data_IF_475083428692
#
_entry.id   IF_475083428692
#
_cell.length_a   1.000
_cell.length_b   1.000
_cell.length_c   1.000
_cell.angle_alpha   90.00
_cell.angle_beta   90.00
_cell.angle_gamma   90.00
#
_symmetry.space_group_name_H-M   'P 1'
#
loop_
_entity.id
_entity.type
_entity.pdbx_description
1 polymer ?
#
# COMPACT_ATOMS: atom_id res chain seq x y z
N UNK A 1 15.97 -10.39 1.87
CA UNK A 1 14.70 -11.16 2.17
C UNK A 1 14.11 -12.25 1.59
N UNK A 2 13.60 -11.88 -0.09
CA UNK A 2 13.58 -13.01 -1.28
C UNK A 2 14.55 -14.22 -0.93
N UNK A 3 15.78 -14.05 -1.42
CA UNK A 3 16.91 -14.83 -0.89
C UNK A 3 16.44 -16.34 0.53
N UNK A 4 16.04 -15.30 1.38
CA UNK A 4 16.24 -16.06 2.42
C UNK A 4 14.89 -16.97 2.78
N UNK A 5 13.56 -16.28 2.47
CA UNK A 5 12.58 -17.21 2.61
C UNK A 5 12.43 -18.58 1.51
N UNK A 6 13.39 -18.42 0.42
CA UNK A 6 13.52 -19.37 -0.76
C UNK A 6 14.18 -20.62 -0.34
N UNK A 7 15.24 -20.11 1.43
CA UNK A 7 16.01 -21.02 1.95
C UNK A 7 15.30 -21.88 3.33
N UNK A 8 14.37 -20.99 3.96
CA UNK A 8 13.53 -21.28 4.41
C UNK A 8 12.37 -22.94 4.70
N UNK A 9 13.36 -23.91 5.08
CA UNK A 9 12.46 -25.47 5.10
C UNK A 9 11.50 -25.15 6.03
N UNK A 10 11.07 -24.45 7.12
CA UNK A 10 10.36 -24.77 8.29
C UNK A 10 8.83 -24.32 7.85
N UNK A 11 8.07 -24.30 8.89
CA UNK A 11 6.54 -24.66 8.97
C UNK A 11 6.35 -22.83 9.04
N UNK A 12 6.86 -22.07 9.63
CA UNK A 12 6.76 -21.25 9.84
C UNK A 12 7.78 -20.07 9.41
N UNK A 13 8.00 -19.02 9.45
CA UNK A 13 9.23 -17.77 9.07
C UNK A 13 9.21 -16.59 9.92
N UNK A 14 9.85 -16.12 10.78
CA UNK A 14 10.03 -14.86 11.64
C UNK A 14 10.79 -14.04 11.02
N UNK A 15 9.96 -13.18 11.06
CA UNK A 15 10.70 -11.94 10.22
C UNK A 15 10.87 -11.00 11.34
N UNK A 16 11.96 -10.08 11.60
CA UNK A 16 12.12 -8.57 12.62
C UNK A 16 13.48 -7.83 12.22
N UNK A 17 13.20 -6.61 12.43
CA UNK A 17 13.86 -5.75 12.33
C UNK A 17 15.40 -6.17 13.12
N UNK A 18 16.54 -5.80 12.96
CA UNK A 18 17.70 -6.12 13.94
C UNK A 18 18.18 -5.08 14.47
N UNK A 19 17.02 -3.78 14.63
CA UNK A 19 17.49 -2.43 15.21
C UNK A 19 17.14 -2.17 16.65
N UNK A 20 17.24 -3.63 17.18
CA UNK A 20 16.95 -3.74 19.12
C UNK A 20 15.58 -2.90 19.54
N UNK A 21 14.33 -2.56 18.69
CA UNK A 21 13.15 -2.16 19.00
C UNK A 21 12.35 -3.34 19.48
N UNK A 22 12.27 -3.89 19.25
CA UNK A 22 11.10 -5.50 19.06
C UNK A 22 11.60 -6.27 20.20
N UNK A 23 10.88 -6.49 20.95
CA UNK A 23 11.31 -8.11 22.34
C UNK A 23 11.03 -8.87 21.60
N UNK A 24 12.16 -9.79 21.63
CA UNK A 24 11.93 -10.87 21.36
C UNK A 24 11.09 -11.79 21.98
N UNK A 25 10.57 -11.77 22.79
CA UNK A 25 9.64 -12.92 23.70
C UNK A 25 8.21 -12.64 23.05
N UNK A 26 8.10 -11.04 22.14
CA UNK A 26 6.94 -11.17 22.02
C UNK A 26 6.14 -11.99 20.68
N UNK A 27 7.63 -12.93 20.13
CA UNK A 27 7.41 -14.08 18.97
C UNK A 27 6.37 -14.89 19.22
N UNK A 28 6.42 -15.12 20.75
CA UNK A 28 5.17 -16.24 21.15
C UNK A 28 4.03 -16.30 20.61
N UNK A 29 3.57 -14.82 21.03
CA UNK A 29 2.37 -14.11 20.56
C UNK A 29 2.14 -13.97 19.24
N UNK A 30 3.02 -14.03 18.80
CA UNK A 30 2.93 -13.52 17.11
C UNK A 30 3.15 -14.76 16.39
N UNK A 31 3.42 -16.19 16.99
CA UNK A 31 3.49 -17.54 16.35
C UNK A 31 2.33 -18.18 16.47
N UNK A 32 1.56 -17.77 17.76
CA UNK A 32 0.33 -19.03 17.92
C UNK A 32 -0.94 -18.77 17.35
N UNK A 33 -1.27 -17.33 16.47
CA UNK A 33 -2.36 -17.60 15.15
C UNK A 33 -1.79 -18.59 13.91
N UNK A 34 -0.59 -18.43 13.89
CA UNK A 34 0.12 -18.93 13.03
C UNK A 34 0.00 -20.69 12.86
N UNK A 35 0.78 -21.15 14.31
CA UNK A 35 0.83 -22.22 14.80
C UNK A 35 -0.62 -23.08 14.82
N UNK A 36 -1.10 -22.35 15.29
CA UNK A 36 -3.30 -22.90 15.53
C UNK A 36 -3.88 -22.81 13.94
N UNK A 37 -3.17 -22.30 12.36
CA UNK A 37 -3.80 -22.11 11.31
C UNK A 37 -4.55 -21.13 11.37
N UNK A 38 -4.86 -20.19 11.79
CA UNK A 38 -5.53 -19.32 12.65
C UNK A 38 -5.26 -18.07 11.43
N UNK A 39 -3.96 -18.01 11.16
CA UNK A 39 -3.25 -16.76 10.17
C UNK A 39 -2.27 -17.13 8.97
N UNK A 40 -2.47 -16.85 7.81
CA UNK A 40 -1.33 -17.13 6.58
C UNK A 40 -0.26 -15.86 7.41
N UNK A 41 -0.06 -14.62 7.81
CA UNK A 41 0.60 -13.32 7.86
C UNK A 41 -0.15 -13.12 9.19
N UNK A 42 1.21 -12.78 10.50
CA UNK A 42 1.14 -12.01 11.14
C UNK A 42 1.64 -10.83 11.72
N UNK A 43 1.00 -9.69 12.31
CA UNK A 43 1.92 -8.49 12.17
C UNK A 43 1.66 -7.78 13.25
N UNK A 44 3.00 -7.50 14.30
CA UNK A 44 3.24 -7.15 15.05
C UNK A 44 2.71 -5.88 15.32
N UNK A 45 1.34 -5.15 16.21
CA UNK A 45 1.02 -3.46 16.43
C UNK A 45 1.89 -3.35 17.70
N UNK A 46 2.65 -2.09 16.33
CA UNK A 46 3.70 -1.55 17.75
C UNK A 46 2.40 -0.50 18.33
N UNK A 47 1.42 -0.15 17.76
CA UNK A 47 0.33 1.60 18.14
C UNK A 47 -0.53 1.06 19.07
N UNK A 48 -0.73 -0.49 19.52
CA UNK A 48 -1.12 -0.54 20.58
C UNK A 48 -0.99 -0.89 21.82
N UNK A 49 1.01 -0.96 21.74
CA UNK A 49 1.47 -0.64 23.01
C UNK A 49 2.91 -0.08 22.78
N UNK A 50 3.30 1.08 21.90
CA UNK A 50 4.19 1.27 21.88
C UNK A 50 4.52 2.37 23.00
N UNK A 51 5.65 2.20 23.68
CA UNK A 51 6.36 3.85 24.24
C UNK A 51 6.08 4.85 23.32
N UNK A 52 5.74 6.08 23.96
CA UNK A 52 5.21 7.54 23.43
C UNK A 52 6.81 7.94 22.74
N UNK A 53 7.67 7.68 23.12
CA UNK A 53 8.89 8.62 22.42
C UNK A 53 9.07 7.34 21.23
N UNK A 54 8.65 6.00 21.34
CA UNK A 54 9.32 5.45 20.38
C UNK A 54 9.19 5.33 19.07
N UNK A 55 8.28 5.84 18.37
CA UNK A 55 7.56 6.33 16.98
C UNK A 55 7.56 7.68 16.79
N UNK A 56 8.33 8.24 16.06
CA UNK A 56 8.44 9.85 15.78
C UNK A 56 6.70 10.35 15.19
N UNK A 57 6.01 11.50 15.48
CA UNK A 57 4.70 12.21 14.88
C UNK A 57 4.90 11.98 13.19
N UNK A 58 6.09 12.38 12.98
CA UNK A 58 5.83 11.86 11.24
C UNK A 58 5.71 10.75 10.73
N UNK A 59 6.37 9.65 11.70
CA UNK A 59 6.26 8.22 11.30
C UNK A 59 4.35 7.34 11.62
N UNK A 60 4.26 8.17 12.82
CA UNK A 60 2.78 7.93 12.76
C UNK A 60 1.76 8.38 12.11
N UNK A 61 2.39 9.47 11.46
CA UNK A 61 1.46 9.92 9.97
C UNK A 61 1.51 9.09 8.82
N UNK A 62 2.92 9.41 8.41
CA UNK A 62 2.51 8.35 7.10
C UNK A 62 2.33 7.10 7.14
N UNK A 63 2.64 6.59 8.31
CA UNK A 63 2.03 5.27 8.76
C UNK A 63 -0.09 5.21 8.80
N UNK A 64 -0.31 6.39 9.22
CA UNK A 64 -1.78 6.62 8.82
C UNK A 64 -2.31 7.00 7.31
N UNK A 65 -1.80 7.39 6.98
CA UNK A 65 -1.90 7.41 5.19
C UNK A 65 -1.99 6.19 4.87
N UNK A 66 -0.98 5.52 4.91
CA UNK A 66 -0.86 4.17 4.05
C UNK A 66 -2.02 3.02 4.69
N UNK A 67 -2.05 2.81 5.82
CA UNK A 67 -2.86 2.26 6.39
C UNK A 67 -4.52 2.75 6.10
N UNK A 68 -4.75 4.19 6.11
CA UNK A 68 -6.46 4.58 5.18
C UNK A 68 -6.19 4.37 4.02
N UNK A 69 -4.99 4.07 3.10
CA UNK A 69 -5.16 3.59 1.66
C UNK A 69 -5.68 2.05 1.53
N UNK A 70 -4.85 1.57 2.55
CA UNK A 70 -4.74 0.01 2.23
C UNK A 70 -6.46 -0.79 2.96
N UNK A 71 -6.79 -0.13 3.91
CA UNK A 71 -8.68 -0.16 4.40
C UNK A 71 -9.22 0.29 3.72
N UNK A 72 -9.39 1.63 2.82
CA UNK A 72 -10.11 2.02 2.17
C UNK A 72 -10.06 0.75 0.85
N UNK A 73 -9.00 0.79 -0.03
CA UNK A 73 -9.07 -0.44 -0.98
C UNK A 73 -8.77 -1.46 -0.75
N UNK A 74 -9.02 -2.06 0.62
CA UNK A 74 -9.02 -3.97 0.63
C UNK A 74 -10.17 -3.91 1.60
N UNK A 75 -10.82 -3.00 1.93
CA UNK A 75 -11.93 -3.08 2.88
C UNK A 75 -11.78 -3.49 4.59
N UNK A 76 -10.40 -3.34 4.68
CA UNK A 76 -9.47 -4.24 5.80
C UNK A 76 -9.66 -3.00 7.05
N UNK A 77 -9.22 -3.42 8.53
CA UNK A 77 -9.21 -2.66 9.58
C UNK A 77 -7.62 -2.91 10.52
N UNK A 78 -6.56 -2.84 9.43
CA UNK A 78 -5.46 -2.49 9.96
C UNK A 78 -5.33 -1.63 11.14
N UNK A 79 -4.14 -1.45 11.66
CA UNK A 79 -3.43 -0.29 12.65
C UNK A 79 -1.87 -0.22 12.78
N UNK A 80 -1.15 -1.49 11.83
CA UNK A 80 0.19 -1.10 12.08
C UNK A 80 0.52 -2.27 11.08
N UNK A 81 0.43 -1.70 9.61
CA UNK A 81 0.97 -2.73 8.40
C UNK A 81 2.30 -2.53 7.97
N UNK A 82 3.11 -1.35 8.41
CA UNK A 82 4.71 -1.25 8.87
C UNK A 82 5.21 -1.51 9.68
N UNK A 83 4.98 -2.51 10.70
CA UNK A 83 5.47 -2.95 11.70
C UNK A 83 6.69 -4.02 10.69
N UNK A 84 7.91 -4.16 11.20
CA UNK A 84 8.87 -5.20 10.91
C UNK A 84 8.90 -6.49 11.55
N UNK A 85 8.16 -6.81 12.48
CA UNK A 85 8.04 -7.79 13.28
C UNK A 85 6.97 -8.61 12.83
N UNK A 86 6.90 -9.48 12.26
CA UNK A 86 5.75 -10.46 11.24
C UNK A 86 6.30 -11.96 11.83
N UNK A 87 5.04 -12.63 11.61
CA UNK A 87 5.04 -14.24 11.48
C UNK A 87 4.76 -14.46 10.27
N UNK A 88 5.53 -15.62 9.58
CA UNK A 88 4.56 -16.05 8.45
C UNK A 88 4.21 -17.72 8.40
N UNK A 89 3.28 -18.23 7.71
CA UNK A 89 3.32 -19.89 7.60
C UNK A 89 3.81 -20.31 6.32
N UNK A 90 4.05 -21.81 6.65
CA UNK A 90 4.63 -22.38 5.24
C UNK A 90 3.53 -21.93 3.64
N UNK A 91 2.13 -21.59 3.72
CA UNK A 91 2.02 -22.03 2.56
C UNK A 91 2.50 -20.24 1.98
N UNK A 92 1.87 -19.03 2.86
CA UNK A 92 2.81 -17.85 2.19
C UNK A 92 4.14 -17.51 1.63
N UNK A 93 5.48 -18.22 2.28
CA UNK A 93 6.47 -18.27 2.02
C UNK A 93 6.22 -19.17 0.74
N UNK A 94 6.10 -19.87 0.24
CA UNK A 94 6.08 -20.70 -1.16
C UNK A 94 4.60 -20.09 -2.48
N UNK A 95 3.96 -18.84 -2.42
CA UNK A 95 3.09 -18.63 -2.56
C UNK A 95 3.61 -17.07 -3.08
N UNK A 96 3.63 -16.43 -1.98
CA UNK A 96 4.14 -14.93 -1.99
C UNK A 96 5.61 -14.45 -2.97
N UNK A 97 5.33 -14.24 -3.94
CA UNK A 97 6.36 -13.36 -4.65
C UNK A 97 7.16 -12.33 -4.09
N UNK A 98 8.23 -11.99 -3.22
CA UNK A 98 8.52 -11.11 -2.87
C UNK A 98 9.70 -10.07 -4.39
N UNK A 99 9.17 -9.01 -4.93
CA UNK A 99 9.80 -8.61 -6.13
C UNK A 99 10.88 -7.29 -5.80
N UNK A 100 10.35 -6.50 -4.63
CA UNK A 100 11.01 -5.44 -4.20
C UNK A 100 12.28 -5.77 -3.03
N UNK A 101 13.36 -4.89 -2.85
CA UNK A 101 13.85 -4.64 -2.30
C UNK A 101 14.22 -3.16 -1.76
N UNK A 102 13.44 -3.08 -0.07
CA UNK A 102 13.82 -2.03 0.11
C UNK A 102 12.76 -1.67 1.57
N UNK A 103 12.56 -0.69 1.92
CA UNK A 103 11.49 -0.33 3.39
C UNK A 103 10.14 -0.63 2.54
N UNK A 104 9.78 -1.19 1.39
CA UNK A 104 8.65 -1.50 0.65
C UNK A 104 8.30 -2.67 1.03
N UNK A 105 9.21 -3.71 1.24
CA UNK A 105 9.12 -5.40 1.83
C UNK A 105 7.67 -5.74 2.33
N UNK A 106 7.68 -4.67 3.79
CA UNK A 106 6.84 -4.70 4.77
C UNK A 106 4.97 -4.40 4.18
N UNK A 107 5.09 -3.17 3.17
CA UNK A 107 4.14 -2.77 2.68
C UNK A 107 3.78 -3.70 1.93
N UNK A 108 4.50 -4.43 1.10
CA UNK A 108 4.49 -5.60 -0.37
C UNK A 108 3.98 -6.83 0.36
N UNK A 109 4.86 -7.06 1.29
CA UNK A 109 4.13 -8.55 1.92
C UNK A 109 2.83 -8.48 2.08
N UNK A 110 2.38 -7.40 2.98
CA UNK A 110 0.71 -6.76 3.39
C UNK A 110 -0.13 -7.09 2.17
N UNK A 111 0.51 -6.57 1.00
CA UNK A 111 -0.13 -6.16 0.12
C UNK A 111 -0.89 -7.57 -0.72
N UNK A 112 0.70 -8.17 -0.99
CA UNK A 112 0.39 -9.84 -1.61
C UNK A 112 -0.30 -10.74 -1.02
N UNK A 113 -0.44 -10.39 0.16
CA UNK A 113 -1.12 -11.72 1.25
C UNK A 113 -2.84 -11.40 1.18
N UNK A 114 -3.11 -9.68 0.92
CA UNK A 114 -4.15 -9.28 0.19
C UNK A 114 -5.34 -9.68 -0.90
N UNK A 115 -4.00 -9.23 -1.76
CA UNK A 115 -4.40 -9.95 -3.15
C UNK A 115 -4.41 -11.10 -3.37
N UNK A 116 -3.97 -12.41 -2.79
CA UNK A 116 -4.26 -13.40 -2.44
C UNK A 116 -5.22 -14.21 -1.35
N UNK A 117 -5.67 -12.94 -0.62
CA UNK A 117 -6.56 -13.39 -0.03
C UNK A 117 -6.52 -14.28 1.41
N UNK A 118 -5.33 -14.43 2.03
CA UNK A 118 -4.86 -14.70 2.94
C UNK A 118 -5.09 -14.17 4.29
N UNK A 119 -5.41 -14.80 4.93
CA UNK A 119 -5.68 -14.54 6.79
C UNK A 119 -4.67 -13.86 7.09
N UNK A 120 -4.84 -12.36 7.69
CA UNK A 120 -3.71 -11.40 8.27
C UNK A 120 -4.71 -11.49 9.14
N UNK A 121 -3.75 -11.49 10.51
CA UNK A 121 -3.76 -10.69 12.08
C UNK A 121 -2.69 -9.88 12.32
N UNK A 122 -3.55 -9.01 13.41
CA UNK A 122 -2.37 -8.32 14.57
C UNK A 122 -2.46 -8.23 15.45
N UNK A 123 -1.16 -8.57 16.22
CA UNK A 123 -0.83 -8.94 17.57
C UNK A 123 -0.83 -7.91 18.48
N UNK A 124 -1.34 -6.86 19.38
CA UNK A 124 -0.28 -6.26 20.31
C UNK A 124 1.04 -6.56 20.42
N UNK A 125 2.09 -6.10 20.22
CA UNK A 125 3.60 -6.12 21.04
C UNK A 125 3.87 -4.82 21.15
N UNK A 126 5.21 -4.93 22.55
CA UNK A 126 6.04 -3.70 22.74
C UNK A 126 6.79 -3.46 22.03
N UNK A 127 7.43 -2.12 21.81
CA UNK A 127 8.05 -1.77 21.33
C UNK A 127 8.68 -0.50 22.06
N UNK A 128 10.20 -0.72 21.90
CA UNK A 128 11.09 0.34 21.99
C UNK A 128 11.73 1.18 21.68
N UNK A 129 12.00 2.67 22.08
CA UNK A 129 13.10 3.64 21.52
C UNK A 129 14.44 3.04 20.87
N UNK A 130 15.37 3.06 20.11
CA UNK A 130 16.55 2.70 19.43
C UNK A 130 17.18 3.77 20.71
N UNK A 131 18.55 2.12 20.85
CA UNK A 131 19.40 2.50 21.85
C UNK A 131 20.19 4.45 21.08
N UNK A 132 20.54 5.06 22.13
CA UNK A 132 21.64 6.28 21.69
C UNK A 132 22.50 6.05 20.97
N UNK A 133 22.55 7.45 20.27
CA UNK A 133 23.71 7.00 19.12
C UNK A 133 23.28 5.80 17.17
N UNK A 134 22.31 4.94 17.28
CA UNK A 134 21.36 5.23 15.65
C UNK A 134 21.07 6.78 15.31
N UNK A 135 21.58 6.81 14.12
CA UNK A 135 20.60 7.94 13.16
C UNK A 135 19.81 7.12 12.48
N UNK A 136 18.38 7.43 12.56
CA UNK A 136 17.42 7.15 11.55
C UNK A 136 18.10 7.62 10.12
N UNK A 137 18.64 7.11 9.63
CA UNK A 137 18.46 7.24 7.82
C UNK A 137 17.41 7.63 6.44
N UNK A 138 16.16 8.00 7.91
CA UNK A 138 15.12 8.25 6.82
C UNK A 138 14.91 9.60 6.53
N UNK A 139 14.53 10.45 5.31
CA UNK A 139 14.63 11.70 4.58
C UNK A 139 12.86 11.74 4.59
N UNK A 140 12.26 13.11 5.05
CA UNK A 140 11.35 13.23 5.37
C UNK A 140 10.27 13.60 3.61
N UNK A 141 11.13 13.69 2.86
CA UNK A 141 10.75 14.24 1.75
C UNK A 141 11.05 12.96 0.96
N UNK A 142 11.65 11.95 0.49
CA UNK A 142 12.22 10.99 0.15
C UNK A 142 10.99 9.75 0.73
N UNK A 143 10.59 9.48 1.99
CA UNK A 143 9.87 8.61 2.22
C UNK A 143 8.22 9.00 2.03
N UNK A 144 8.09 11.11 1.96
CA UNK A 144 7.04 11.33 1.35
C UNK A 144 6.39 10.95 0.53
N UNK A 145 7.52 11.17 -0.72
CA UNK A 145 7.54 10.65 -2.51
C UNK A 145 6.82 9.20 -2.57
N UNK A 146 7.83 8.50 -1.96
CA UNK A 146 7.54 6.99 -1.91
C UNK A 146 6.20 6.66 -1.59
N UNK A 147 5.69 7.27 -0.79
CA UNK A 147 4.76 6.82 -0.17
C UNK A 147 3.49 7.63 -0.93
N UNK A 148 4.06 8.66 -1.61
CA UNK A 148 2.65 9.35 -3.09
C UNK A 148 3.19 8.00 -4.10
N UNK A 149 4.10 7.22 -4.25
CA UNK A 149 4.17 6.71 -5.28
C UNK A 149 3.27 5.35 -5.33
N UNK A 150 3.86 4.46 -3.58
CA UNK A 150 2.86 3.29 -3.19
C UNK A 150 1.32 3.71 -3.78
N UNK A 151 0.96 4.53 -3.35
CA UNK A 151 0.04 4.79 -2.88
C UNK A 151 -1.31 5.27 -4.49
N UNK A 152 -0.24 5.95 -5.31
CA UNK A 152 -0.41 5.99 -7.18
C UNK A 152 -0.46 4.36 -7.47
N UNK A 153 0.44 3.53 -7.38
CA UNK A 153 0.44 2.30 -7.94
C UNK A 153 -0.82 1.24 -6.77
N UNK A 154 -0.64 1.48 -6.28
CA UNK A 154 -1.59 0.88 -5.33
C UNK A 154 -3.33 0.92 -5.70
N UNK A 155 -3.87 2.36 -6.08
CA UNK A 155 -4.77 3.18 -6.56
C UNK A 155 -5.20 2.54 -8.48
N UNK A 156 -4.20 2.67 -8.96
CA UNK A 156 -3.80 2.22 -10.19
C UNK A 156 -4.21 0.28 -10.17
N UNK A 157 -3.74 -0.14 -9.64
CA UNK A 157 -4.04 -1.92 -9.59
C UNK A 157 -5.13 -2.22 -9.23
N UNK A 158 -5.34 -1.82 -7.91
CA UNK A 158 -6.96 -2.45 -7.52
C UNK A 158 -8.31 -1.69 -7.82
N UNK A 159 -8.11 0.04 -8.04
CA UNK A 159 -9.34 0.14 -8.07
C UNK A 159 -9.05 1.38 -9.37
N UNK A 160 -8.51 0.81 -10.72
CA UNK A 160 -8.06 1.43 -12.01
C UNK A 160 -9.18 2.58 -12.35
N UNK A 161 -10.76 2.17 -12.73
CA UNK A 161 -11.19 3.13 -12.69
C UNK A 161 -11.36 4.45 -11.86
N UNK A 162 -11.16 4.23 -10.28
CA UNK A 162 -11.19 5.41 -9.23
C UNK A 162 -9.96 6.21 -9.52
N UNK A 163 -8.58 5.37 -10.04
CA UNK A 163 -7.58 6.15 -10.14
C UNK A 163 -7.75 7.10 -11.29
N UNK A 164 -8.07 6.22 -12.15
CA UNK A 164 -7.79 7.25 -13.68
C UNK A 164 -9.11 8.44 -13.62
N UNK A 165 -10.58 8.04 -13.12
CA UNK A 165 -11.58 9.28 -12.92
C UNK A 165 -10.89 10.53 -12.40
N UNK A 166 -10.05 10.05 -10.66
CA UNK A 166 -9.94 11.00 -10.32
C UNK A 166 -8.61 12.14 -11.07
N UNK A 167 -8.33 11.65 -12.25
CA UNK A 167 -7.03 12.56 -12.89
C UNK A 167 -8.15 13.01 -14.28
N UNK A 168 -8.81 12.55 -14.62
CA UNK A 168 -9.59 13.15 -15.66
C UNK A 168 -10.61 14.14 -14.70
N UNK A 169 -10.87 14.21 -13.70
CA UNK A 169 -11.47 15.23 -12.79
C UNK A 169 -10.57 16.54 -12.98
N UNK A 170 -9.91 16.24 -12.09
CA UNK A 170 -8.56 17.38 -12.56
C UNK A 170 -8.35 18.08 -13.61
N UNK A 171 -8.41 17.24 -15.02
CA UNK A 171 -8.34 17.72 -16.26
C UNK A 171 -9.75 18.38 -16.52
N UNK A 172 -10.83 17.93 -16.08
CA UNK A 172 -12.06 18.50 -16.27
C UNK A 172 -12.05 19.80 -15.65
N UNK A 173 -11.60 20.05 -14.39
CA UNK A 173 -11.69 21.13 -13.38
C UNK A 173 -10.52 22.46 -13.99
N UNK A 174 -9.69 21.75 -14.41
CA UNK A 174 -8.69 22.05 -15.22
C UNK A 174 -9.23 23.28 -16.56
N UNK A 175 -9.89 22.53 -17.30
CA UNK A 175 -10.68 22.91 -18.27
C UNK A 175 -11.81 24.38 -18.13
N UNK A 176 -12.22 23.67 -16.74
CA UNK A 176 -13.63 24.89 -16.37
C UNK A 176 -13.01 26.11 -15.58
N UNK A 177 -11.81 25.96 -14.98
CA UNK A 177 -11.00 27.11 -15.26
C UNK A 177 -10.43 28.10 -16.13
N UNK A 178 -10.28 27.01 -16.80
CA UNK A 178 -9.30 27.95 -18.48
C UNK A 178 -10.37 28.72 -19.09
N UNK A 179 -11.62 28.00 -19.53
CA UNK A 179 -12.95 27.85 -20.12
C UNK A 179 -13.33 29.59 -19.19
N UNK A 180 -13.08 29.53 -17.80
CA UNK A 180 -14.03 30.55 -17.08
C UNK A 180 -12.94 32.21 -17.17
N UNK A 181 -11.67 31.51 -17.14
CA UNK A 181 -10.58 32.70 -17.53
C UNK A 181 -10.87 33.60 -19.02
N UNK A 182 -11.07 32.64 -20.25
CA UNK A 182 -11.36 33.13 -21.49
C UNK A 182 -12.66 33.63 -21.57
N UNK A 183 -13.76 33.53 -20.89
CA UNK A 183 -14.49 33.92 -21.14
C UNK A 183 -14.90 35.52 -20.43
N UNK A 184 -13.82 35.44 -19.18
CA UNK A 184 -13.28 36.83 -18.39
C UNK A 184 -12.82 37.84 -19.54
N UNK A 185 -12.09 37.41 -20.41
CA UNK A 185 -11.23 37.97 -21.09
C UNK A 185 -9.45 38.11 -20.73
N UNK A 186 -9.12 37.44 -19.36
CA UNK A 186 -8.02 37.26 -18.92
C UNK A 186 -7.03 36.73 -19.80
N UNK A 187 -7.39 36.11 -20.92
CA UNK A 187 -6.45 35.21 -21.72
C UNK A 187 -6.34 35.80 -22.67
N UNK A 188 -4.83 36.68 -23.07
CA UNK A 188 -4.76 37.36 -24.50
C UNK A 188 -4.73 36.47 -26.00
N UNK A 189 -4.92 35.23 -25.74
CA UNK A 189 -4.89 34.39 -26.96
C UNK A 189 -5.80 34.31 -28.54
N UNK A 190 -6.01 34.05 -28.91
CA UNK A 190 -6.60 33.57 -30.33
C UNK A 190 -7.84 32.87 -29.93
N UNK A 191 -9.09 32.87 -30.37
CA UNK A 191 -10.01 31.78 -30.17
C UNK A 191 -9.56 30.74 -30.21
N UNK A 192 -8.68 30.10 -31.26
CA UNK A 192 -8.40 29.08 -31.94
C UNK A 192 -7.36 27.93 -30.61
N UNK A 193 -6.83 28.90 -29.83
CA UNK A 193 -5.99 28.33 -29.07
C UNK A 193 -6.84 27.79 -27.77
N UNK A 194 -8.08 28.62 -27.08
CA UNK A 194 -8.42 27.96 -26.53
C UNK A 194 -9.43 26.83 -26.70
N UNK A 195 -10.25 26.71 -27.74
CA UNK A 195 -10.63 25.88 -28.44
C UNK A 195 -9.64 24.19 -28.24
N UNK A 196 -8.41 24.95 -28.95
CA UNK A 196 -7.35 23.54 -28.87
C UNK A 196 -7.32 23.21 -27.38
N UNK A 197 -6.65 23.95 -26.57
CA UNK A 197 -6.48 23.35 -25.08
C UNK A 197 -8.20 22.93 -24.75
N UNK A 198 -8.90 23.14 -24.27
CA UNK A 198 -10.58 22.74 -23.91
C UNK A 198 -10.47 21.83 -24.69
N UNK A 199 -10.56 20.96 -26.21
CA UNK A 199 -10.84 19.82 -26.92
C UNK A 199 -9.72 19.07 -26.11
N UNK A 200 -8.17 19.33 -26.23
CA UNK A 200 -7.39 18.31 -25.98
C UNK A 200 -7.59 17.65 -24.71
N UNK A 201 -7.42 18.98 -23.57
CA UNK A 201 -7.74 18.22 -21.86
C UNK A 201 -8.83 17.43 -21.93
N UNK A 202 -10.09 17.47 -22.60
CA UNK A 202 -11.16 17.35 -22.42
C UNK A 202 -11.22 15.63 -23.48
N UNK A 203 -10.53 15.54 -24.63
CA UNK A 203 -10.06 14.14 -25.23
C UNK A 203 -9.05 13.48 -24.59
N UNK A 204 -8.44 13.99 -23.84
CA UNK A 204 -7.20 13.17 -22.74
C UNK A 204 -8.33 12.60 -21.23
N UNK A 205 -9.23 13.62 -20.76
CA UNK A 205 -9.80 13.01 -19.82
C UNK A 205 -10.65 11.88 -20.51
N UNK A 206 -11.54 12.12 -21.28
CA UNK A 206 -12.13 10.80 -21.70
C UNK A 206 -11.26 9.73 -21.81
N UNK A 207 -10.33 9.79 -22.78
CA UNK A 207 -9.56 8.80 -23.10
C UNK A 207 -9.08 8.21 -21.57
N UNK A 208 -8.87 8.69 -20.81
CA UNK A 208 -8.34 8.47 -18.72
C UNK A 208 -9.66 7.58 -18.82
N UNK A 209 -10.64 7.92 -18.38
CA UNK A 209 -11.72 7.32 -18.10
C UNK A 209 -11.75 5.93 -19.06
N UNK A 210 -11.92 5.93 -20.04
CA UNK A 210 -11.77 5.07 -21.24
C UNK A 210 -10.83 3.76 -20.58
N UNK A 211 -9.76 4.05 -20.50
CA UNK A 211 -8.47 3.36 -20.04
C UNK A 211 -8.67 2.66 -18.89
N UNK A 212 -9.55 3.65 -17.72
CA UNK A 212 -9.68 3.32 -16.68
C UNK A 212 -10.73 2.22 -16.22
N UNK A 213 -12.24 2.05 -16.96
CA UNK A 213 -13.41 1.30 -17.69
C UNK A 213 -12.58 -0.32 -18.30
N UNK A 214 -11.79 0.07 -18.88
CA UNK A 214 -11.15 -1.13 -19.82
C UNK A 214 -10.23 -1.94 -18.27
N UNK A 215 -9.16 -1.23 -18.06
CA UNK A 215 -8.49 -1.69 -16.74
C UNK A 215 -9.49 -2.54 -15.62
N UNK A 216 -10.08 -1.83 -15.30
CA UNK A 216 -11.27 -2.15 -14.39
C UNK A 216 -12.13 -3.62 -14.91
N UNK A 217 -12.44 -3.57 -16.47
CA UNK A 217 -12.93 -5.44 -16.72
C UNK A 217 -12.22 -6.27 -16.56
N UNK A 218 -10.79 -5.65 -17.17
CA UNK A 218 -10.00 -6.88 -16.87
C UNK A 218 -9.44 -7.26 -15.47
N UNK A 219 -9.29 -5.98 -14.72
CA UNK A 219 -8.74 -6.47 -13.56
C UNK A 219 -10.09 -7.78 -12.46
N UNK A 220 -11.39 -6.97 -13.26
CA UNK A 220 -12.29 -7.64 -12.34
C UNK A 220 -12.67 -9.13 -13.12
N UNK A 221 -11.67 -9.91 -14.69
CA UNK A 221 -12.18 -11.24 -15.15
C UNK A 221 -10.75 -11.52 -14.44
N UNK A 222 -9.65 -11.31 -14.46
CA UNK A 222 -8.79 -12.08 -13.36
C UNK A 222 -9.19 -12.37 -12.04
N UNK A 223 -9.96 -11.59 -11.17
CA UNK A 223 -10.26 -11.84 -10.08
C UNK A 223 -11.52 -12.94 -9.94
N UNK A 224 -11.99 -13.01 -11.11
CA UNK A 224 -13.15 -14.26 -11.20
C UNK A 224 -12.41 -15.08 -11.63
N UNK A 225 -11.37 -15.10 -12.27
CA UNK A 225 -10.54 -16.75 -12.58
C UNK A 225 -9.83 -16.69 -11.71
N UNK A 226 -9.45 -16.37 -11.07
CA UNK A 226 -8.55 -16.71 -9.59
C UNK A 226 -9.51 -17.29 -8.73
N UNK A 227 -10.79 -16.66 -8.36
CA UNK A 227 -11.53 -16.85 -7.59
C UNK A 227 -12.27 -18.10 -8.06
N UNK A 228 -12.27 -18.64 -8.94
CA UNK A 228 -12.36 -20.26 -9.63
C UNK A 228 -11.41 -20.96 -9.30
N UNK A 229 -10.64 -20.87 -9.44
CA UNK A 229 -9.28 -21.44 -9.05
C UNK A 229 -9.05 -22.09 -7.96
N UNK A 230 -9.42 -20.81 -6.70
CA UNK A 230 -9.90 -21.52 -5.31
C UNK A 230 -10.63 -22.43 -5.03
N UNK A 231 -11.60 -22.54 -5.68
CA UNK A 231 -12.57 -23.61 -4.87
C UNK A 231 -11.38 -25.22 -4.90
N UNK A 232 -12.32 -25.44 -3.66
CA UNK A 232 -11.49 -26.79 -2.97
C UNK A 232 -12.24 -28.09 -3.52
N UNK A 233 -11.33 -28.73 -4.60
CA UNK A 233 -11.49 -30.22 -4.91
C UNK A 233 -12.30 -30.93 -3.84
#
# INVERSE_FOLDING_TARGET
>A
MQAILETVEGDACVIVDGDDTYYAEDVHALLAPVAEDRADLVVGDRLGQADSKALSDLHRFGNRVILAMINLVFRTTFRDVLSGYRVVNRNFIRTVPLITGGFETETELTLQALEKGMVIQEVPIRYRARPEGSHSKLSPFADGYRILITMAVLLRNHRPLYFFTLIALGLVTFDLVWAAAWAMGLLPYRAVVHAVVLAGAAAVAASLVLVGVVLNAVTAGFRELAALGRRPR
#
